data_IF_934555204761
#
_entry.id   IF_934555204761
#
_cell.length_a   1.000
_cell.length_b   1.000
_cell.length_c   1.000
_cell.angle_alpha   90.00
_cell.angle_beta   90.00
_cell.angle_gamma   90.00
#
_symmetry.space_group_name_H-M   'P 1'
#
loop_
_entity.id
_entity.type
_entity.pdbx_description
1 polymer ?
2 polymer ?
3 non-polymer ?
4 non-polymer ?
5 non-polymer ?
6 non-polymer ?
7 non-polymer ?
8 water ?
#
# COMPACT_ATOMS: atom_id res chain seq x y z
N UNK A 2 -4.10 4.92 -27.94
CA UNK A 2 -5.12 4.96 -26.85
C UNK A 2 -4.63 4.30 -25.57
N UNK A 3 -5.11 4.88 -24.50
CA UNK A 3 -4.52 4.72 -23.14
C UNK A 3 -4.88 3.39 -22.56
N UNK A 4 -5.86 2.77 -23.21
CA UNK A 4 -6.52 1.56 -22.70
C UNK A 4 -5.76 0.34 -23.17
N UNK A 5 -4.99 0.62 -24.20
CA UNK A 5 -4.15 -0.36 -24.89
C UNK A 5 -2.69 -0.08 -24.74
N UNK A 6 -2.06 -1.00 -24.04
CA UNK A 6 -0.59 -1.08 -23.92
C UNK A 6 -0.12 0.15 -23.14
N UNK A 7 -1.13 0.75 -22.53
CA UNK A 7 -0.97 1.89 -21.62
C UNK A 7 -0.62 3.15 -22.39
N UNK A 8 -0.90 3.03 -23.66
CA UNK A 8 -0.83 4.16 -24.61
C UNK A 8 0.61 4.34 -24.99
N UNK A 9 1.35 3.37 -24.48
CA UNK A 9 2.79 3.19 -24.74
C UNK A 9 3.58 3.87 -23.64
N UNK A 10 2.81 4.57 -22.83
CA UNK A 10 3.33 5.35 -21.67
C UNK A 10 3.97 4.46 -20.60
N UNK A 11 5.04 4.98 -20.02
CA UNK A 11 5.78 4.26 -18.96
C UNK A 11 4.97 4.34 -17.69
N UNK A 12 4.31 5.46 -17.56
CA UNK A 12 3.50 5.78 -16.37
C UNK A 12 2.05 6.12 -16.70
N UNK A 13 1.75 7.39 -16.54
CA UNK A 13 0.36 7.89 -16.75
C UNK A 13 0.09 8.38 -18.15
N UNK A 14 -1.19 8.33 -18.44
CA UNK A 14 -1.72 8.46 -19.81
C UNK A 14 -3.10 9.10 -19.87
N UNK A 15 -3.17 10.08 -20.76
CA UNK A 15 -4.41 10.81 -21.09
C UNK A 15 -4.69 10.85 -22.57
N UNK A 16 -5.91 10.43 -22.86
CA UNK A 16 -6.53 10.57 -24.20
C UNK A 16 -7.00 11.99 -24.42
N UNK A 17 -6.82 12.38 -25.67
CA UNK A 17 -7.33 13.67 -26.18
C UNK A 17 -8.19 13.49 -27.41
N UNK A 18 -8.84 14.59 -27.71
CA UNK A 18 -9.71 14.69 -28.89
C UNK A 18 -8.86 14.55 -30.14
N UNK A 19 -9.18 13.46 -30.79
CA UNK A 19 -8.49 13.00 -31.99
C UNK A 19 -7.64 11.80 -31.68
N UNK A 20 -6.68 11.61 -32.56
CA UNK A 20 -5.70 10.50 -32.48
C UNK A 20 -4.56 10.98 -31.59
N UNK A 21 -4.99 11.84 -30.68
CA UNK A 21 -4.12 12.48 -29.66
C UNK A 21 -4.05 11.75 -28.34
N UNK A 22 -2.83 11.74 -27.86
CA UNK A 22 -2.43 11.09 -26.60
C UNK A 22 -1.29 11.84 -25.91
N UNK A 23 -1.44 11.94 -24.60
CA UNK A 23 -0.43 12.58 -23.71
C UNK A 23 -0.03 11.74 -22.53
N UNK A 24 1.25 11.42 -22.53
CA UNK A 24 1.88 10.68 -21.43
C UNK A 24 2.32 11.65 -20.38
N UNK A 25 2.27 11.15 -19.17
CA UNK A 25 2.68 11.89 -17.98
C UNK A 25 3.47 11.06 -17.00
N UNK A 26 4.13 11.82 -16.14
CA UNK A 26 4.97 11.28 -15.07
C UNK A 26 4.62 11.85 -13.70
N UNK A 27 4.66 10.92 -12.76
CA UNK A 27 4.51 11.20 -11.32
C UNK A 27 5.49 12.28 -10.89
N UNK A 28 5.10 12.94 -9.83
CA UNK A 28 6.01 13.88 -9.17
C UNK A 28 7.31 13.17 -8.81
N UNK A 29 8.39 13.87 -9.06
CA UNK A 29 9.76 13.37 -8.80
C UNK A 29 10.31 12.67 -10.01
N UNK A 30 9.55 12.83 -11.06
CA UNK A 30 9.91 12.37 -12.41
C UNK A 30 9.62 13.40 -13.49
N UNK A 31 10.36 13.23 -14.56
CA UNK A 31 10.18 14.00 -15.81
C UNK A 31 10.08 13.12 -17.02
N UNK A 32 9.28 13.61 -17.94
CA UNK A 32 9.03 12.99 -19.26
C UNK A 32 10.18 13.29 -20.20
N UNK A 33 10.64 12.23 -20.82
CA UNK A 33 11.69 12.29 -21.84
C UNK A 33 11.09 12.68 -23.17
N UNK A 34 11.99 12.98 -24.08
CA UNK A 34 11.63 13.59 -25.38
C UNK A 34 10.92 12.60 -26.29
N UNK A 35 10.94 11.35 -25.85
CA UNK A 35 10.28 10.22 -26.57
C UNK A 35 8.79 10.24 -26.29
N UNK A 36 8.49 11.01 -25.28
CA UNK A 36 7.12 11.34 -24.89
C UNK A 36 6.40 10.25 -24.17
N UNK A 37 7.16 9.22 -23.81
CA UNK A 37 6.62 8.01 -23.11
C UNK A 37 7.30 7.68 -21.78
N UNK A 38 8.59 7.94 -21.79
CA UNK A 38 9.50 7.56 -20.72
C UNK A 38 9.54 8.59 -19.61
N UNK A 39 9.73 8.05 -18.43
CA UNK A 39 9.93 8.83 -17.19
C UNK A 39 11.28 8.55 -16.54
N UNK A 40 11.91 9.65 -16.19
CA UNK A 40 13.20 9.65 -15.51
C UNK A 40 13.15 10.44 -14.18
N UNK A 41 13.77 9.90 -13.11
CA UNK A 41 13.80 10.58 -11.80
C UNK A 41 14.53 11.91 -11.82
N UNK A 42 13.95 12.82 -11.07
CA UNK A 42 14.42 14.21 -10.98
C UNK A 42 14.93 14.50 -9.58
N UNK A 43 14.73 13.50 -8.75
CA UNK A 43 15.10 13.53 -7.32
C UNK A 43 15.81 12.28 -6.89
N UNK A 44 16.32 12.37 -5.69
CA UNK A 44 17.21 11.33 -5.16
C UNK A 44 16.44 10.08 -4.78
N UNK A 45 15.25 10.35 -4.27
CA UNK A 45 14.38 9.29 -3.73
C UNK A 45 12.98 9.35 -4.32
N UNK A 46 12.84 8.98 -5.58
CA UNK A 46 11.51 8.99 -6.14
C UNK A 46 10.72 7.79 -5.69
N UNK A 47 9.42 7.98 -5.72
CA UNK A 47 8.50 6.93 -5.30
C UNK A 47 8.59 5.70 -6.18
N UNK A 48 8.51 4.58 -5.49
CA UNK A 48 8.27 3.29 -6.10
C UNK A 48 9.54 2.70 -6.62
N UNK A 49 10.61 3.34 -6.23
CA UNK A 49 12.00 2.85 -6.50
C UNK A 49 12.71 2.49 -5.25
N UNK A 50 13.47 1.42 -5.37
CA UNK A 50 14.24 0.76 -4.30
C UNK A 50 15.74 1.07 -4.37
N UNK A 51 16.21 2.06 -3.59
CA UNK A 51 17.52 2.60 -3.77
C UNK A 51 18.66 1.61 -3.84
N UNK A 52 18.59 0.56 -3.03
CA UNK A 52 19.76 -0.35 -2.85
C UNK A 52 19.88 -1.25 -4.05
N UNK A 53 18.75 -1.35 -4.73
CA UNK A 53 18.64 -2.18 -5.95
C UNK A 53 18.95 -1.38 -7.21
N UNK A 54 18.66 -0.10 -7.12
CA UNK A 54 18.87 0.87 -8.21
C UNK A 54 20.35 1.17 -8.33
N UNK A 55 20.96 1.15 -7.16
CA UNK A 55 22.39 1.46 -6.97
C UNK A 55 23.24 0.26 -7.37
N UNK A 56 22.59 -0.87 -7.23
CA UNK A 56 23.21 -2.21 -7.41
C UNK A 56 23.42 -2.44 -8.89
N UNK A 57 22.81 -1.56 -9.65
CA UNK A 57 22.71 -1.68 -11.14
C UNK A 57 23.25 -0.47 -11.87
N UNK A 58 23.63 0.48 -11.05
CA UNK A 58 24.15 1.81 -11.47
C UNK A 58 25.59 1.75 -12.01
N UNK B 1 2.52 -12.71 7.53
CA UNK B 1 2.70 -13.39 6.26
C UNK B 1 3.03 -14.84 6.50
N UNK B 2 2.22 -15.64 5.84
CA UNK B 2 2.37 -17.09 5.72
C UNK B 2 2.83 -17.47 4.30
N UNK B 3 3.94 -18.19 4.28
CA UNK B 3 4.45 -18.86 3.05
C UNK B 3 5.37 -17.97 2.25
N UNK B 4 5.72 -16.90 2.91
CA UNK B 4 6.63 -15.88 2.36
C UNK B 4 8.09 -16.08 2.69
N UNK B 5 8.83 -15.03 2.45
CA UNK B 5 10.24 -14.98 2.80
C UNK B 5 10.54 -13.65 3.48
N UNK B 6 11.73 -13.56 4.01
CA UNK B 6 12.20 -12.29 4.57
C UNK B 6 12.40 -11.30 3.43
N UNK B 7 11.88 -10.11 3.62
CA UNK B 7 12.18 -8.99 2.73
C UNK B 7 13.58 -8.46 3.06
N UNK B 8 14.53 -8.60 2.13
CA UNK B 8 15.82 -8.07 2.50
C UNK B 8 15.77 -6.61 2.88
N UNK B 9 16.51 -6.31 3.92
CA UNK B 9 16.54 -4.96 4.48
C UNK B 9 16.77 -3.91 3.40
N UNK B 10 15.73 -3.09 3.28
CA UNK B 10 15.76 -1.87 2.46
C UNK B 10 15.05 -2.08 1.15
N UNK B 11 14.60 -3.30 0.96
CA UNK B 11 13.91 -3.71 -0.29
C UNK B 11 12.41 -3.56 -0.18
N UNK B 12 11.99 -3.19 1.02
CA UNK B 12 10.55 -2.89 1.33
C UNK B 12 10.42 -1.52 1.99
N UNK B 13 10.98 -0.48 1.37
CA UNK B 13 11.30 0.73 2.12
C UNK B 13 10.10 1.60 2.45
N UNK B 14 8.97 1.19 1.88
CA UNK B 14 7.70 1.94 1.99
C UNK B 14 6.84 1.41 3.11
N UNK B 15 7.27 0.26 3.61
CA UNK B 15 6.55 -0.45 4.67
C UNK B 15 6.64 0.31 5.96
N UNK B 16 5.48 0.43 6.57
CA UNK B 16 5.30 1.08 7.86
C UNK B 16 4.87 0.11 8.95
N UNK B 17 5.38 0.37 10.14
CA UNK B 17 4.91 -0.34 11.37
C UNK B 17 4.15 0.64 12.22
N UNK B 18 2.94 0.25 12.57
CA UNK B 18 2.11 1.05 13.47
C UNK B 18 2.15 0.43 14.85
N UNK B 19 2.38 1.30 15.80
CA UNK B 19 2.41 0.96 17.24
C UNK B 19 1.39 1.72 18.04
N UNK B 20 0.86 0.99 19.01
CA UNK B 20 0.04 1.55 20.09
C UNK B 20 0.57 1.12 21.47
N UNK B 21 1.00 2.14 22.19
CA UNK B 21 1.66 2.00 23.51
C UNK B 21 2.86 1.03 23.47
N UNK B 22 3.49 1.05 22.31
CA UNK B 22 4.75 0.30 22.01
C UNK B 22 4.49 -1.07 21.41
N UNK B 23 3.23 -1.42 21.47
CA UNK B 23 2.70 -2.69 20.95
C UNK B 23 2.34 -2.64 19.48
N UNK B 24 2.70 -3.71 18.79
CA UNK B 24 2.36 -3.90 17.35
C UNK B 24 0.87 -3.81 17.15
N UNK B 25 0.47 -2.90 16.28
CA UNK B 25 -0.96 -2.69 15.97
C UNK B 25 -1.29 -3.23 14.60
N UNK B 26 -0.57 -2.68 13.66
CA UNK B 26 -0.81 -2.89 12.22
C UNK B 26 0.35 -2.49 11.35
N UNK B 27 0.15 -2.76 10.09
CA UNK B 27 1.01 -2.23 9.04
C UNK B 27 0.46 -0.98 8.41
N UNK B 28 1.33 -0.39 7.61
CA UNK B 28 1.02 0.75 6.76
C UNK B 28 1.93 0.91 5.57
N UNK B 29 1.52 1.85 4.73
CA UNK B 29 2.26 2.25 3.51
C UNK B 29 2.48 3.73 3.40
N UNK B 30 3.75 4.05 3.20
CA UNK B 30 4.21 5.44 2.99
C UNK B 30 3.95 5.81 1.52
N UNK B 31 3.27 6.93 1.31
CA UNK B 31 2.99 7.43 -0.08
C UNK B 31 3.55 8.84 -0.31
N UNK B 32 3.85 9.44 0.81
CA UNK B 32 4.53 10.75 0.86
C UNK B 32 5.26 10.90 2.16
N UNK B 33 5.93 12.03 2.34
CA UNK B 33 6.83 12.20 3.51
C UNK B 33 6.02 12.31 4.80
N UNK B 34 4.76 12.70 4.66
CA UNK B 34 3.87 12.90 5.85
C UNK B 34 2.62 12.04 5.86
N UNK B 35 2.46 11.26 4.82
CA UNK B 35 1.27 10.45 4.60
C UNK B 35 1.50 8.96 4.49
N UNK B 36 0.70 8.29 5.29
CA UNK B 36 0.65 6.84 5.39
C UNK B 36 -0.76 6.36 5.19
N UNK B 37 -0.85 5.36 4.33
CA UNK B 37 -2.10 4.63 4.09
C UNK B 37 -2.08 3.35 4.88
N UNK B 38 -3.20 3.11 5.54
CA UNK B 38 -3.44 1.91 6.33
C UNK B 38 -4.88 1.41 6.13
N UNK B 39 -5.28 0.60 7.09
CA UNK B 39 -6.62 -0.01 7.11
C UNK B 39 -7.45 0.57 8.25
N UNK B 40 -8.69 0.85 7.94
CA UNK B 40 -9.57 1.51 8.92
C UNK B 40 -9.77 0.64 10.17
N UNK B 41 -9.77 -0.67 9.96
CA UNK B 41 -10.22 -1.61 11.04
C UNK B 41 -9.22 -1.59 12.18
N UNK B 42 -8.04 -1.13 11.82
CA UNK B 42 -6.88 -1.12 12.75
C UNK B 42 -7.13 -0.21 13.92
N UNK B 43 -8.12 0.64 13.73
CA UNK B 43 -8.38 1.77 14.67
C UNK B 43 -9.72 1.67 15.41
N UNK B 44 -10.39 0.57 15.15
CA UNK B 44 -11.77 0.33 15.66
C UNK B 44 -11.82 0.47 17.18
N UNK B 45 -10.72 0.08 17.80
CA UNK B 45 -10.68 -0.16 19.28
C UNK B 45 -9.80 0.85 19.98
N UNK B 46 -9.31 1.79 19.21
CA UNK B 46 -8.38 2.81 19.75
C UNK B 46 -9.04 3.68 20.80
N UNK B 47 -8.36 3.72 21.91
CA UNK B 47 -8.87 4.35 23.13
C UNK B 47 -8.29 5.72 23.35
N UNK B 48 -6.97 5.71 23.37
CA UNK B 48 -6.13 6.93 23.40
C UNK B 48 -5.33 7.21 22.13
N UNK B 49 -5.94 8.05 21.31
CA UNK B 49 -5.58 8.23 19.89
C UNK B 49 -4.22 8.85 19.77
N UNK B 50 -3.76 9.25 20.93
CA UNK B 50 -2.54 10.09 21.07
C UNK B 50 -1.29 9.28 21.33
N UNK B 51 -1.51 7.98 21.34
CA UNK B 51 -0.44 7.01 21.61
C UNK B 51 -0.03 6.22 20.39
N UNK B 52 -0.55 6.67 19.27
CA UNK B 52 -0.26 6.09 17.95
C UNK B 52 1.09 6.58 17.42
N UNK B 53 1.90 5.59 17.12
CA UNK B 53 3.24 5.77 16.55
C UNK B 53 3.38 5.02 15.23
N UNK B 54 3.99 5.72 14.30
CA UNK B 54 4.36 5.16 12.99
C UNK B 54 5.87 5.07 12.93
N UNK B 55 6.33 3.91 12.51
CA UNK B 55 7.76 3.62 12.32
C UNK B 55 8.10 3.26 10.89
N UNK B 56 9.02 4.03 10.36
CA UNK B 56 9.61 3.85 9.02
C UNK B 56 11.02 3.32 9.15
N UNK B 57 11.41 2.60 8.13
CA UNK B 57 12.80 2.10 7.98
C UNK B 57 13.08 0.92 8.89
N UNK B 58 11.98 0.40 9.38
CA UNK B 58 11.97 -0.79 10.26
C UNK B 58 12.19 -2.06 9.45
N UNK B 59 12.82 -2.99 10.14
CA UNK B 59 13.14 -4.32 9.57
C UNK B 59 13.11 -5.48 10.58
N UNK B 60 14.14 -5.48 11.39
CA UNK B 60 14.29 -6.44 12.50
C UNK B 60 13.89 -5.83 13.85
N UNK B 61 12.77 -6.31 14.34
CA UNK B 61 12.09 -5.73 15.53
C UNK B 61 12.87 -5.94 16.84
N UNK B 62 13.90 -6.75 16.75
CA UNK B 62 14.64 -7.18 17.96
C UNK B 62 15.79 -6.22 18.22
N UNK B 63 16.06 -5.43 17.20
CA UNK B 63 17.17 -4.48 17.26
C UNK B 63 16.90 -3.11 16.70
N UNK B 64 17.76 -2.24 17.14
CA UNK B 64 17.83 -0.87 16.67
C UNK B 64 19.12 -0.72 15.91
N UNK B 65 19.01 -0.31 14.66
CA UNK B 65 20.19 -0.19 13.79
C UNK B 65 20.42 1.20 13.25
N UNK B 66 19.48 2.05 13.59
CA UNK B 66 19.60 3.49 13.37
C UNK B 66 18.94 4.03 12.13
N UNK B 67 18.39 3.12 11.36
CA UNK B 67 17.72 3.48 10.08
C UNK B 67 16.24 3.76 10.29
N UNK B 68 15.84 3.46 11.51
CA UNK B 68 14.43 3.62 11.98
C UNK B 68 14.08 5.06 12.27
N UNK B 69 12.86 5.37 11.89
CA UNK B 69 12.29 6.70 12.07
C UNK B 69 10.86 6.60 12.55
N UNK B 70 10.69 7.16 13.73
CA UNK B 70 9.39 7.18 14.43
C UNK B 70 8.78 8.54 14.41
N UNK B 71 7.49 8.51 14.13
CA UNK B 71 6.63 9.69 14.15
C UNK B 71 5.31 9.40 14.82
N UNK B 72 4.84 10.42 15.49
CA UNK B 72 3.46 10.45 16.00
C UNK B 72 2.47 10.68 14.88
N UNK B 73 1.36 10.02 15.09
CA UNK B 73 0.21 10.12 14.19
C UNK B 73 -0.70 11.23 14.64
N UNK B 74 -0.78 12.23 13.78
CA UNK B 74 -1.45 13.52 14.07
C UNK B 74 -2.91 13.47 13.64
N UNK B 75 -3.15 12.64 12.66
CA UNK B 75 -4.51 12.47 12.10
C UNK B 75 -4.70 11.08 11.50
N UNK B 76 -5.85 10.53 11.83
CA UNK B 76 -6.40 9.29 11.26
C UNK B 76 -7.73 9.60 10.57
N UNK B 77 -7.71 9.45 9.26
CA UNK B 77 -8.85 9.80 8.40
C UNK B 77 -9.43 8.54 7.77
N UNK B 78 -10.71 8.40 8.03
CA UNK B 78 -11.50 7.22 7.67
C UNK B 78 -12.73 7.57 6.82
N UNK B 79 -13.06 6.74 5.82
CA UNK B 79 -14.25 7.06 5.05
C UNK B 79 -15.52 6.90 5.86
N UNK B 80 -16.44 7.78 5.55
CA UNK B 80 -17.72 7.83 6.25
C UNK B 80 -18.47 6.54 6.11
N UNK B 81 -18.14 5.81 5.06
CA UNK B 81 -18.93 4.63 4.62
C UNK B 81 -18.46 3.38 5.29
N UNK B 82 -17.36 3.54 6.01
CA UNK B 82 -16.75 2.41 6.72
C UNK B 82 -17.51 2.15 8.00
N UNK B 83 -17.88 0.91 8.16
CA UNK B 83 -18.52 0.43 9.40
C UNK B 83 -17.55 -0.44 10.22
N UNK B 84 -17.22 -0.02 11.45
CA UNK B 84 -16.32 -0.80 12.28
C UNK B 84 -16.73 -2.23 12.44
N UNK B 85 -15.71 -3.05 12.30
CA UNK B 85 -15.76 -4.48 12.56
C UNK B 85 -16.15 -5.20 11.30
N UNK B 86 -16.17 -4.43 10.24
CA UNK B 86 -16.40 -4.95 8.87
C UNK B 86 -15.24 -4.72 7.92
N UNK B 87 -15.49 -5.11 6.68
CA UNK B 87 -14.45 -5.25 5.64
C UNK B 87 -14.50 -4.18 4.56
N UNK B 88 -15.69 -3.69 4.37
CA UNK B 88 -15.96 -2.74 3.27
C UNK B 88 -15.44 -1.35 3.61
N UNK B 89 -14.71 -0.84 2.64
CA UNK B 89 -14.11 0.49 2.72
C UNK B 89 -13.04 0.53 3.82
N UNK B 90 -12.40 -0.62 3.97
CA UNK B 90 -11.29 -0.82 4.94
C UNK B 90 -10.01 -0.11 4.52
N UNK B 91 -10.08 1.19 4.69
CA UNK B 91 -8.99 2.10 4.36
C UNK B 91 -8.89 3.26 5.35
N UNK B 92 -7.66 3.70 5.52
CA UNK B 92 -7.32 4.84 6.42
C UNK B 92 -6.14 5.62 5.91
N UNK B 93 -6.29 6.92 6.01
CA UNK B 93 -5.22 7.90 5.70
C UNK B 93 -4.72 8.58 6.97
N UNK B 94 -3.44 8.37 7.17
CA UNK B 94 -2.73 8.86 8.37
C UNK B 94 -1.79 9.99 8.04
N UNK B 95 -1.94 11.04 8.81
CA UNK B 95 -1.06 12.20 8.76
C UNK B 95 -0.04 12.16 9.89
N UNK B 96 1.21 12.21 9.48
CA UNK B 96 2.35 12.22 10.43
C UNK B 96 2.55 13.62 10.98
N UNK B 97 2.98 13.64 12.22
CA UNK B 97 3.08 14.88 13.00
C UNK B 97 4.24 15.69 12.49
N UNK B 98 5.15 14.93 11.90
CA UNK B 98 6.36 15.49 11.29
C UNK B 98 6.84 14.63 10.11
N UNK B 99 7.31 15.26 9.03
CA UNK B 99 7.73 14.42 7.94
C UNK B 99 8.87 13.50 8.31
N UNK B 100 8.83 12.33 7.71
CA UNK B 100 9.97 11.41 7.69
C UNK B 100 10.95 11.96 6.69
N UNK B 101 12.19 11.59 6.92
CA UNK B 101 13.32 11.91 6.04
C UNK B 101 13.59 10.74 5.10
N UNK B 102 13.50 11.03 3.81
CA UNK B 102 13.74 10.05 2.77
C UNK B 102 15.21 9.65 2.79
N UNK B 103 15.38 8.35 2.77
CA UNK B 103 16.68 7.68 2.76
C UNK B 103 16.62 6.39 1.98
N UNK B 104 17.75 5.70 1.98
CA UNK B 104 17.85 4.43 1.22
C UNK B 104 16.83 3.43 1.76
N UNK B 105 16.44 3.70 2.99
CA UNK B 105 15.63 2.76 3.81
C UNK B 105 14.21 3.24 4.08
N UNK B 106 13.98 4.45 3.63
CA UNK B 106 12.68 5.13 3.76
C UNK B 106 12.34 5.88 2.47
N UNK B 107 11.43 5.24 1.75
CA UNK B 107 10.98 5.70 0.43
C UNK B 107 9.46 5.47 0.28
N UNK B 108 8.73 6.42 -0.33
CA UNK B 108 7.32 6.16 -0.51
C UNK B 108 7.04 5.37 -1.74
N UNK B 109 5.92 4.69 -1.65
CA UNK B 109 5.34 3.93 -2.75
C UNK B 109 4.47 4.92 -3.52
N UNK B 110 4.49 4.77 -4.83
CA UNK B 110 3.71 5.64 -5.71
C UNK B 110 2.23 5.33 -5.60
N UNK B 111 1.51 6.37 -5.27
CA UNK B 111 0.04 6.32 -5.35
C UNK B 111 -0.30 6.62 -6.81
N UNK B 112 -0.90 5.64 -7.53
CA UNK B 112 -1.12 5.87 -8.93
C UNK B 112 -2.35 6.67 -9.21
N UNK B 113 -2.39 7.19 -10.42
CA UNK B 113 -3.64 7.66 -11.05
C UNK B 113 -4.61 6.49 -11.13
N UNK B 114 -5.86 6.85 -10.99
CA UNK B 114 -6.96 5.87 -10.99
C UNK B 114 -6.96 5.12 -12.30
N UNK B 115 -6.97 5.90 -13.35
CA UNK B 115 -7.11 5.36 -14.71
C UNK B 115 -6.03 4.33 -14.98
N UNK B 116 -4.83 4.74 -14.66
CA UNK B 116 -3.65 3.90 -14.85
C UNK B 116 -3.79 2.61 -14.03
N UNK B 117 -4.36 2.80 -12.87
CA UNK B 117 -4.46 1.72 -11.87
C UNK B 117 -5.48 0.68 -12.31
N UNK B 118 -6.45 1.22 -13.00
CA UNK B 118 -7.64 0.47 -13.45
C UNK B 118 -7.41 -0.27 -14.74
N UNK B 119 -6.77 0.43 -15.66
CA UNK B 119 -6.64 -0.07 -17.04
C UNK B 119 -5.40 -0.89 -17.24
N UNK B 120 -4.49 -0.77 -16.30
CA UNK B 120 -3.14 -1.36 -16.47
C UNK B 120 -2.65 -2.19 -15.29
N UNK B 121 -2.66 -1.57 -14.13
CA UNK B 121 -2.09 -2.20 -12.92
C UNK B 121 -2.92 -3.38 -12.49
N UNK B 122 -4.20 -3.26 -12.77
CA UNK B 122 -5.21 -4.21 -12.28
C UNK B 122 -5.13 -5.54 -13.02
N UNK B 123 -4.23 -5.54 -13.99
CA UNK B 123 -4.04 -6.68 -14.91
C UNK B 123 -2.68 -7.31 -14.80
N UNK B 124 -1.86 -6.68 -13.98
CA UNK B 124 -0.59 -7.26 -13.54
C UNK B 124 -0.99 -8.39 -12.58
N UNK B 125 -0.59 -9.59 -12.92
CA UNK B 125 -1.07 -10.79 -12.22
C UNK B 125 -0.58 -10.75 -10.78
N UNK B 126 0.72 -10.69 -10.69
CA UNK B 126 1.43 -10.79 -9.40
C UNK B 126 1.81 -9.46 -8.79
N UNK B 127 1.60 -9.45 -7.49
CA UNK B 127 1.96 -8.36 -6.58
C UNK B 127 2.46 -8.83 -5.22
N UNK B 128 3.07 -7.89 -4.55
CA UNK B 128 3.83 -8.13 -3.30
C UNK B 128 3.10 -7.57 -2.11
N UNK B 129 2.87 -8.46 -1.16
CA UNK B 129 2.27 -8.13 0.16
C UNK B 129 3.21 -8.45 1.30
N UNK B 130 3.26 -7.49 2.21
CA UNK B 130 4.22 -7.51 3.30
C UNK B 130 3.70 -7.11 4.66
N UNK B 131 4.50 -7.54 5.61
CA UNK B 131 4.26 -7.29 7.04
C UNK B 131 4.98 -8.16 8.04
N UNK B 132 4.73 -7.77 9.28
CA UNK B 132 5.31 -8.39 10.51
C UNK B 132 4.26 -9.22 11.23
N UNK B 133 3.26 -9.58 10.48
CA UNK B 133 2.21 -10.47 10.98
C UNK B 133 2.61 -11.90 11.28
N UNK B 134 1.58 -12.64 11.63
CA UNK B 134 1.66 -14.09 11.91
C UNK B 134 2.26 -14.87 10.76
N UNK B 135 3.19 -15.73 11.13
CA UNK B 135 3.98 -16.53 10.19
C UNK B 135 3.16 -17.76 9.85
N UNK B 136 2.24 -17.98 10.76
CA UNK B 136 1.34 -19.15 10.77
C UNK B 136 -0.01 -18.81 11.35
N UNK B 137 -1.01 -19.47 10.83
CA UNK B 137 -2.34 -19.40 11.45
C UNK B 137 -2.19 -19.90 12.89
N UNK B 138 -2.61 -19.07 13.81
CA UNK B 138 -2.52 -19.34 15.27
C UNK B 138 -1.08 -19.37 15.76
N UNK B 139 -0.25 -18.77 14.94
CA UNK B 139 1.19 -18.68 15.21
C UNK B 139 1.66 -17.35 15.71
N UNK B 140 2.92 -17.36 16.11
CA UNK B 140 3.66 -16.13 16.43
C UNK B 140 3.87 -15.27 15.21
N UNK B 141 4.06 -14.00 15.53
CA UNK B 141 4.37 -12.96 14.56
C UNK B 141 5.87 -12.89 14.32
N UNK B 142 6.17 -12.20 13.23
CA UNK B 142 7.52 -12.13 12.66
C UNK B 142 8.35 -11.04 13.33
N UNK B 143 9.61 -11.38 13.51
CA UNK B 143 10.61 -10.43 14.05
C UNK B 143 11.21 -9.64 12.90
N UNK B 144 11.26 -10.32 11.78
CA UNK B 144 11.76 -9.74 10.51
C UNK B 144 10.66 -9.53 9.48
N UNK B 145 10.68 -8.34 8.91
CA UNK B 145 9.76 -7.97 7.81
C UNK B 145 9.74 -9.07 6.77
N UNK B 146 8.53 -9.54 6.53
CA UNK B 146 8.22 -10.62 5.57
C UNK B 146 7.46 -10.11 4.35
N UNK B 147 7.72 -10.78 3.26
CA UNK B 147 7.09 -10.49 1.97
C UNK B 147 6.70 -11.73 1.19
N UNK B 148 5.69 -11.50 0.39
CA UNK B 148 4.98 -12.57 -0.32
C UNK B 148 4.41 -12.10 -1.65
N UNK B 149 4.78 -12.85 -2.67
CA UNK B 149 4.23 -12.68 -4.02
C UNK B 149 2.90 -13.42 -4.11
N UNK B 150 1.88 -12.68 -4.50
CA UNK B 150 0.48 -13.21 -4.63
C UNK B 150 -0.23 -12.82 -5.93
N UNK B 151 -0.96 -13.78 -6.51
CA UNK B 151 -1.63 -13.42 -7.72
C UNK B 151 -2.98 -12.91 -7.41
N UNK B 152 -3.39 -12.01 -8.27
CA UNK B 152 -4.71 -11.40 -8.22
C UNK B 152 -5.72 -12.08 -9.12
N UNK B 153 -6.89 -12.19 -8.53
CA UNK B 153 -8.04 -12.81 -9.16
C UNK B 153 -9.08 -11.81 -9.56
N UNK B 154 -9.65 -12.07 -10.71
CA UNK B 154 -10.85 -11.37 -11.13
C UNK B 154 -11.87 -11.85 -10.13
N UNK B 155 -12.84 -11.00 -9.85
CA UNK B 155 -13.83 -11.24 -8.77
C UNK B 155 -14.77 -12.41 -9.08
N UNK B 156 -15.02 -12.56 -10.37
CA UNK B 156 -15.86 -13.65 -10.88
C UNK B 156 -15.16 -14.95 -10.53
N UNK B 157 -13.91 -14.93 -10.91
CA UNK B 157 -12.99 -16.11 -10.88
C UNK B 157 -12.66 -16.46 -9.45
N UNK B 158 -12.83 -15.44 -8.62
CA UNK B 158 -12.53 -15.54 -7.17
C UNK B 158 -13.58 -16.40 -6.53
N UNK B 159 -14.78 -16.08 -6.95
CA UNK B 159 -16.02 -16.65 -6.36
C UNK B 159 -16.21 -18.12 -6.75
N UNK B 160 -15.63 -18.43 -7.89
CA UNK B 160 -15.76 -19.76 -8.56
C UNK B 160 -14.79 -20.72 -7.90
N UNK B 161 -13.68 -20.12 -7.53
CA UNK B 161 -12.46 -20.83 -7.08
C UNK B 161 -12.51 -21.00 -5.58
N UNK B 162 -13.52 -20.34 -5.03
CA UNK B 162 -13.73 -20.28 -3.57
C UNK B 162 -14.38 -21.55 -3.02
N UNK B 170 -18.32 -12.06 1.20
CA UNK B 170 -18.90 -10.89 0.56
C UNK B 170 -17.86 -10.00 -0.11
N UNK B 171 -17.70 -10.23 -1.40
CA UNK B 171 -16.73 -9.47 -2.21
C UNK B 171 -17.40 -8.35 -2.99
N UNK B 172 -17.00 -7.14 -2.64
CA UNK B 172 -17.50 -5.94 -3.31
C UNK B 172 -16.48 -5.35 -4.24
N UNK B 173 -16.93 -4.24 -4.79
CA UNK B 173 -16.25 -3.55 -5.90
C UNK B 173 -15.15 -2.68 -5.33
N UNK B 174 -15.14 -2.70 -4.01
CA UNK B 174 -14.18 -1.95 -3.19
C UNK B 174 -13.09 -2.85 -2.66
N UNK B 175 -13.15 -4.07 -3.15
CA UNK B 175 -12.21 -5.14 -2.77
C UNK B 175 -11.71 -5.90 -3.96
N UNK B 176 -10.67 -6.66 -3.66
CA UNK B 176 -10.24 -7.75 -4.53
C UNK B 176 -9.60 -8.88 -3.77
N UNK B 177 -9.55 -9.97 -4.50
CA UNK B 177 -8.96 -11.22 -4.05
C UNK B 177 -7.58 -11.36 -4.62
N UNK B 178 -6.72 -11.85 -3.76
CA UNK B 178 -5.36 -12.23 -4.12
C UNK B 178 -4.83 -13.33 -3.22
N UNK B 179 -4.17 -14.26 -3.87
CA UNK B 179 -3.49 -15.38 -3.21
C UNK B 179 -3.72 -16.76 -3.78
N UNK B 180 -3.80 -17.64 -2.81
CA UNK B 180 -3.84 -19.08 -3.03
C UNK B 180 -4.86 -19.72 -2.09
N UNK B 181 -5.47 -20.78 -2.59
CA UNK B 181 -6.57 -21.46 -1.90
C UNK B 181 -6.14 -22.78 -1.31
N UNK B 182 -4.86 -23.08 -1.48
CA UNK B 182 -4.28 -24.41 -1.12
C UNK B 182 -3.84 -24.39 0.32
N UNK B 183 -3.94 -23.19 0.85
CA UNK B 183 -3.74 -22.89 2.29
C UNK B 183 -2.30 -22.66 2.70
N UNK B 184 -1.49 -22.50 1.67
CA UNK B 184 -0.01 -22.45 1.80
C UNK B 184 0.50 -21.06 2.05
N UNK B 185 -0.22 -20.14 1.45
CA UNK B 185 0.27 -18.76 1.24
C UNK B 185 -0.80 -17.69 1.42
N UNK B 186 -0.50 -16.80 2.35
CA UNK B 186 -1.42 -15.71 2.69
C UNK B 186 -0.81 -14.62 3.55
N UNK B 187 -1.52 -13.52 3.51
CA UNK B 187 -1.35 -12.44 4.49
C UNK B 187 -2.32 -12.66 5.61
N UNK B 188 -1.97 -12.10 6.73
CA UNK B 188 -2.51 -12.59 8.00
C UNK B 188 -2.50 -11.56 9.10
N UNK B 189 -3.07 -11.98 10.20
CA UNK B 189 -3.19 -11.12 11.38
C UNK B 189 -1.85 -10.52 11.77
N UNK B 190 -1.91 -9.21 11.86
CA UNK B 190 -0.76 -8.36 12.18
C UNK B 190 -0.25 -7.62 10.96
N UNK B 191 -0.67 -8.13 9.82
CA UNK B 191 -0.25 -7.61 8.49
C UNK B 191 -1.15 -6.48 8.01
N UNK B 192 -2.33 -6.47 8.59
CA UNK B 192 -3.38 -5.54 8.15
C UNK B 192 -2.85 -4.11 8.08
N UNK B 193 -3.24 -3.48 7.00
CA UNK B 193 -2.93 -2.07 6.72
C UNK B 193 -1.68 -1.95 5.88
N UNK B 194 -1.08 -3.10 5.65
CA UNK B 194 0.16 -3.22 4.88
C UNK B 194 -0.11 -3.04 3.39
N UNK B 195 0.97 -2.89 2.59
CA UNK B 195 0.80 -2.74 1.15
C UNK B 195 0.72 -4.01 0.35
N UNK B 196 -0.14 -3.87 -0.65
CA UNK B 196 -0.21 -4.73 -1.85
C UNK B 196 0.36 -3.85 -2.95
N UNK B 197 1.55 -4.21 -3.35
CA UNK B 197 2.41 -3.40 -4.21
C UNK B 197 2.69 -4.10 -5.54
N UNK B 198 2.43 -3.32 -6.58
CA UNK B 198 2.42 -3.78 -7.99
C UNK B 198 3.44 -3.05 -8.86
N UNK B 199 4.26 -3.88 -9.49
CA UNK B 199 5.35 -3.43 -10.38
C UNK B 199 4.84 -3.28 -11.80
N UNK B 200 5.29 -2.20 -12.39
CA UNK B 200 5.09 -1.88 -13.81
C UNK B 200 6.16 -0.94 -14.37
N UNK B 201 6.94 -1.51 -15.26
CA UNK B 201 7.93 -0.80 -16.06
C UNK B 201 8.90 -0.05 -15.17
N UNK B 202 9.28 -0.79 -14.16
CA UNK B 202 10.50 -0.52 -13.36
C UNK B 202 10.22 0.26 -12.10
N UNK B 203 8.93 0.46 -11.91
CA UNK B 203 8.40 1.20 -10.74
C UNK B 203 7.24 0.51 -10.05
N UNK B 204 7.20 0.73 -8.75
CA UNK B 204 6.19 0.10 -7.85
C UNK B 204 5.10 1.06 -7.41
N UNK B 205 3.90 0.49 -7.37
CA UNK B 205 2.64 1.23 -7.06
C UNK B 205 1.73 0.55 -6.03
N UNK B 206 1.05 1.42 -5.30
CA UNK B 206 0.02 1.01 -4.32
C UNK B 206 -1.29 0.67 -4.99
N UNK B 207 -1.55 -0.63 -5.03
CA UNK B 207 -2.79 -1.20 -5.61
C UNK B 207 -3.75 -1.70 -4.55
N UNK B 208 -3.18 -2.12 -3.44
CA UNK B 208 -3.97 -2.72 -2.37
C UNK B 208 -3.53 -2.51 -0.96
N UNK B 209 -4.51 -2.69 -0.09
CA UNK B 209 -4.32 -2.73 1.37
C UNK B 209 -4.82 -4.01 2.00
N UNK B 210 -3.93 -4.60 2.78
CA UNK B 210 -4.24 -5.81 3.54
C UNK B 210 -5.39 -5.47 4.48
N UNK B 211 -6.50 -6.09 4.18
CA UNK B 211 -7.72 -5.93 4.96
C UNK B 211 -7.80 -7.04 5.99
N UNK B 212 -8.93 -7.70 5.97
CA UNK B 212 -9.16 -8.87 6.81
C UNK B 212 -10.34 -9.75 6.45
N UNK B 213 -10.33 -10.83 7.19
CA UNK B 213 -11.25 -11.97 7.07
C UNK B 213 -11.15 -12.96 8.22
N UNK B 214 -11.48 -14.19 7.87
CA UNK B 214 -11.79 -15.23 8.87
C UNK B 214 -10.50 -15.73 9.51
N UNK B 215 -9.74 -16.34 8.66
CA UNK B 215 -8.42 -16.84 9.05
C UNK B 215 -7.43 -16.48 7.98
N UNK B 216 -6.22 -16.91 8.23
CA UNK B 216 -5.23 -16.89 7.17
C UNK B 216 -4.84 -18.30 6.83
N UNK B 217 -4.51 -18.43 5.57
CA UNK B 217 -3.97 -19.66 4.98
C UNK B 217 -5.02 -20.75 5.10
N UNK B 218 -6.24 -20.25 5.23
CA UNK B 218 -7.46 -21.09 5.20
C UNK B 218 -7.77 -21.66 3.84
N UNK B 219 -7.66 -22.97 3.81
CA UNK B 219 -7.94 -23.77 2.61
C UNK B 219 -9.29 -23.38 2.08
N UNK B 220 -9.28 -23.15 0.78
CA UNK B 220 -10.50 -22.94 -0.02
C UNK B 220 -10.84 -21.49 -0.03
N UNK B 221 -9.90 -20.75 0.53
CA UNK B 221 -9.99 -19.28 0.56
C UNK B 221 -8.83 -18.48 0.06
N UNK B 222 -9.26 -17.31 -0.36
CA UNK B 222 -8.38 -16.25 -0.86
C UNK B 222 -8.36 -15.06 0.07
N UNK B 223 -7.19 -14.46 0.10
CA UNK B 223 -6.96 -13.20 0.79
C UNK B 223 -7.78 -12.07 0.22
N UNK B 224 -8.22 -11.24 1.16
CA UNK B 224 -9.02 -10.03 0.88
C UNK B 224 -8.28 -8.72 1.08
N UNK B 225 -8.37 -7.91 0.03
CA UNK B 225 -7.65 -6.62 -0.09
C UNK B 225 -8.52 -5.48 -0.57
N UNK B 226 -8.33 -4.35 0.09
CA UNK B 226 -8.98 -3.07 -0.27
C UNK B 226 -8.44 -2.54 -1.58
N UNK B 227 -9.38 -2.29 -2.48
CA UNK B 227 -9.12 -1.85 -3.88
C UNK B 227 -8.84 -0.37 -3.90
N UNK B 228 -7.56 -0.05 -3.86
CA UNK B 228 -7.10 1.32 -3.63
C UNK B 228 -7.49 2.30 -4.74
N UNK B 229 -7.75 1.74 -5.90
CA UNK B 229 -8.07 2.55 -7.10
C UNK B 229 -9.36 3.31 -6.87
N UNK B 230 -10.15 2.75 -5.97
CA UNK B 230 -11.50 3.25 -5.70
C UNK B 230 -11.43 4.50 -4.88
N UNK B 231 -10.24 4.70 -4.33
CA UNK B 231 -10.01 5.74 -3.27
C UNK B 231 -9.06 6.87 -3.65
N UNK B 232 -8.53 6.81 -4.86
CA UNK B 232 -7.42 7.70 -5.24
C UNK B 232 -7.79 9.15 -5.05
N UNK B 233 -8.94 9.47 -5.60
CA UNK B 233 -9.41 10.87 -5.66
C UNK B 233 -9.72 11.39 -4.26
N UNK B 234 -10.23 10.45 -3.47
CA UNK B 234 -10.62 10.71 -2.07
C UNK B 234 -9.37 11.03 -1.28
N UNK B 235 -8.34 10.25 -1.55
CA UNK B 235 -7.05 10.38 -0.84
C UNK B 235 -6.38 11.71 -1.22
N UNK B 236 -6.46 11.98 -2.50
CA UNK B 236 -5.73 13.13 -3.08
C UNK B 236 -6.30 14.42 -2.54
N UNK B 237 -7.61 14.40 -2.38
CA UNK B 237 -8.33 15.58 -1.91
C UNK B 237 -7.97 15.85 -0.46
N UNK B 238 -7.85 14.77 0.28
CA UNK B 238 -7.56 14.87 1.73
C UNK B 238 -6.16 15.41 1.95
N UNK B 239 -5.27 15.00 1.06
CA UNK B 239 -3.84 15.31 1.19
C UNK B 239 -3.59 16.79 0.93
N UNK B 240 -4.57 17.39 0.29
CA UNK B 240 -4.51 18.82 -0.10
C UNK B 240 -5.19 19.70 0.93
N UNK B 241 -5.77 19.03 1.90
CA UNK B 241 -6.59 19.68 2.93
C UNK B 241 -5.83 19.94 4.21
N UNK B 242 -6.24 21.02 4.84
CA UNK B 242 -5.69 21.44 6.14
C UNK B 242 -6.11 20.53 7.27
N UNK B 243 -5.18 20.22 8.19
CA UNK B 243 -5.48 19.46 9.41
C UNK B 243 -6.52 20.14 10.25
N UNK B 244 -7.30 19.26 10.87
CA UNK B 244 -8.38 19.62 11.78
C UNK B 244 -8.04 19.13 13.17
N UNK B 245 -8.44 19.87 14.20
CA UNK B 245 -8.20 19.39 15.56
C UNK B 245 -8.91 18.08 15.80
N UNK B 246 -8.27 17.33 16.67
CA UNK B 246 -8.67 15.96 16.99
C UNK B 246 -8.10 14.98 15.97
N UNK B 247 -7.66 13.85 16.49
CA UNK B 247 -6.92 12.86 15.69
C UNK B 247 -7.84 12.21 14.68
N UNK B 248 -8.88 11.59 15.20
CA UNK B 248 -9.89 10.88 14.35
C UNK B 248 -10.75 11.82 13.58
N UNK B 249 -10.76 11.56 12.28
CA UNK B 249 -11.58 12.30 11.29
C UNK B 249 -12.30 11.33 10.37
N UNK B 250 -13.61 11.46 10.37
CA UNK B 250 -14.46 10.78 9.39
C UNK B 250 -14.77 11.77 8.27
N UNK B 251 -14.38 11.34 7.08
CA UNK B 251 -14.51 12.14 5.87
C UNK B 251 -15.47 11.47 4.90
N UNK B 252 -16.30 12.25 4.21
CA UNK B 252 -17.23 11.61 3.32
C UNK B 252 -16.56 10.92 2.17
N UNK B 253 -17.19 9.81 1.85
CA UNK B 253 -16.91 9.02 0.65
C UNK B 253 -18.23 8.82 -0.09
N UNK B 254 -18.24 9.09 -1.40
CA UNK B 254 -17.08 9.50 -2.17
C UNK B 254 -16.67 10.95 -1.87
#
# INVERSE_FOLDING_TARGET
LICVNENGGCEQYCSDHTGTKRSCRCHEGYSLLADGVSCTPTVEYPCGKIPILEKRNASKPQGR
IVGGKVCPKGECPWQVLLLVNGAQLCGGTLINTIWVVSAAHCFDKIKNWRNLIAVLGEHDLSEHDGDEQSRRVAQVIIPSTYVPGTTNHDIALLRLHQPVVLTDHVVPLCLPERTFSERTLAFVRFSLVSGWGQLLDRGATALELMVLNVPRLMTQDCLQQSRKVGDSPNITEYMFCAGYSDGSKDSCKGDSGGPHATHYRGTWYLTGIVSWGQGCATVGHFGVYTRVSQYIEWLQKLMRSEPRPGVLLRAPFP
#
